data_IF_265914019363
#
_entry.id   IF_265914019363
#
_cell.length_a   1.000
_cell.length_b   1.000
_cell.length_c   1.000
_cell.angle_alpha   90.00
_cell.angle_beta   90.00
_cell.angle_gamma   90.00
#
_symmetry.space_group_name_H-M   'P 1'
#
loop_
_entity.id
_entity.type
_entity.pdbx_description
1 polymer ?
#
# COMPACT_ATOMS: atom_id res chain seq x y z
N UNK A 1 5.08 2.84 -6.26
CA UNK A 1 4.59 3.50 -5.26
C UNK A 1 5.38 2.58 -3.78
N UNK A 2 5.53 3.10 -2.85
CA UNK A 2 6.15 3.02 -1.37
C UNK A 2 5.28 2.11 -1.14
N UNK A 3 5.67 0.40 -0.93
CA UNK A 3 5.52 -0.10 0.31
C UNK A 3 5.45 -0.52 2.00
N UNK A 4 4.58 -0.26 2.31
CA UNK A 4 4.49 -0.43 3.80
C UNK A 4 6.09 -2.05 4.04
N UNK A 5 6.39 -1.57 4.78
CA UNK A 5 7.36 -2.24 5.52
C UNK A 5 6.63 -3.69 5.95
N UNK A 6 6.64 -5.27 5.77
CA UNK A 6 5.82 -6.02 6.22
C UNK A 6 5.17 -6.17 7.92
N UNK A 7 6.31 -6.31 8.57
CA UNK A 7 5.92 -6.11 10.19
C UNK A 7 5.16 -5.02 10.76
N UNK A 8 5.75 -3.79 9.86
CA UNK A 8 5.03 -2.60 10.57
C UNK A 8 3.99 -2.19 11.30
N UNK A 9 2.79 -2.92 10.91
CA UNK A 9 1.33 -2.82 11.68
C UNK A 9 1.96 -3.82 13.01
N UNK A 10 2.26 -4.68 12.73
CA UNK A 10 2.24 -5.36 14.07
C UNK A 10 2.95 -4.95 14.99
N UNK A 11 3.59 -3.53 14.99
CA UNK A 11 3.88 -3.12 16.60
C UNK A 11 3.17 -2.02 16.69
N UNK A 12 2.01 -2.02 16.37
CA UNK A 12 0.96 -1.27 17.00
C UNK A 12 -0.26 -1.88 17.44
N UNK A 13 -1.06 -1.23 18.17
CA UNK A 13 -2.08 -1.51 18.67
C UNK A 13 -3.26 -1.62 17.49
N UNK A 14 -4.85 -2.25 18.05
CA UNK A 14 -5.52 -2.64 17.01
C UNK A 14 -5.89 -1.20 16.65
N UNK A 15 -6.61 -0.58 17.27
CA UNK A 15 -6.75 1.00 17.25
C UNK A 15 -6.22 1.75 16.02
N UNK A 16 -4.72 1.61 16.31
CA UNK A 16 -3.71 2.44 15.85
C UNK A 16 -2.88 1.77 14.50
N UNK A 17 -3.46 0.75 14.52
CA UNK A 17 -3.30 -0.27 13.26
C UNK A 17 -4.79 0.32 12.18
N UNK A 18 -5.78 0.33 12.03
CA UNK A 18 -6.94 0.80 11.98
C UNK A 18 -6.73 2.45 11.63
N UNK A 19 -6.30 3.13 12.76
CA UNK A 19 -5.87 4.71 12.33
C UNK A 19 -4.52 4.88 11.18
N UNK A 20 -3.72 3.94 11.29
CA UNK A 20 -2.56 4.08 10.57
C UNK A 20 -3.25 3.82 9.25
N UNK A 21 -3.67 2.85 8.90
CA UNK A 21 -4.39 2.11 7.85
C UNK A 21 -5.50 2.77 6.69
N UNK A 22 -6.79 3.79 7.60
CA UNK A 22 -7.44 4.14 6.98
C UNK A 22 -7.04 5.94 6.45
N UNK A 23 -5.79 5.99 6.82
CA UNK A 23 -5.42 7.59 6.42
C UNK A 23 -4.20 6.79 5.05
N UNK A 24 -3.95 6.19 5.23
CA UNK A 24 -3.00 5.55 4.01
C UNK A 24 -3.55 5.65 3.25
N UNK A 25 -2.87 6.49 1.76
CA UNK A 25 -3.42 7.08 0.42
C UNK A 25 -3.66 6.04 -0.51
N UNK A 26 -3.01 4.96 -0.48
CA UNK A 26 -3.57 3.75 -1.19
C UNK A 26 -4.80 2.46 -0.29
N UNK A 27 -5.07 2.95 1.16
CA UNK A 27 -6.48 2.58 1.39
C UNK A 27 -7.67 3.25 0.62
N UNK A 28 -7.25 4.65 0.45
CA UNK A 28 -8.45 5.45 0.32
C UNK A 28 -8.75 5.31 -1.14
N UNK A 29 -7.85 5.17 -2.00
CA UNK A 29 -7.99 4.67 -3.41
C UNK A 29 -8.95 3.12 -3.68
N UNK A 30 -8.37 2.44 -2.93
CA UNK A 30 -8.97 1.09 -2.34
C UNK A 30 -10.43 1.17 -2.03
N UNK A 31 -10.95 2.10 -1.18
CA UNK A 31 -11.93 2.40 -0.80
C UNK A 31 -13.16 3.05 -2.38
N UNK A 32 -12.42 3.91 -2.40
CA UNK A 32 -12.74 4.38 -3.97
C UNK A 32 -13.21 3.69 -5.00
N UNK A 33 -12.45 2.92 -5.46
CA UNK A 33 -12.28 2.01 -6.20
C UNK A 33 -13.55 0.89 -5.91
N UNK A 34 -13.82 0.61 -4.72
CA UNK A 34 -14.64 -0.49 -4.42
C UNK A 34 -15.95 0.42 -4.32
N UNK A 35 -15.89 0.97 -3.87
CA UNK A 35 -16.95 2.15 -4.10
C UNK A 35 -17.54 2.19 -5.81
N UNK A 36 -16.68 2.54 -6.37
CA UNK A 36 -17.31 2.91 -8.03
C UNK A 36 -17.58 1.55 -8.36
N UNK A 37 -16.89 0.54 -7.80
CA UNK A 37 -17.50 -0.86 -8.56
C UNK A 37 -18.23 -1.53 -8.02
N UNK A 38 -18.67 -1.33 -6.51
CA UNK A 38 -20.19 -1.75 -6.43
C UNK A 38 -21.35 -0.81 -6.86
N UNK A 39 -20.92 0.25 -6.95
CA UNK A 39 -21.63 1.34 -7.86
C UNK A 39 -22.06 0.69 -9.71
N UNK A 40 -20.97 -0.04 -10.37
CA UNK A 40 -20.99 -0.83 -11.59
C UNK A 40 -21.03 -1.83 -11.84
N UNK A 41 -21.94 -2.20 -12.86
CA UNK A 41 -22.19 -3.44 -13.66
C UNK A 41 -20.42 -4.17 -13.78
N UNK A 42 -20.47 -5.22 -13.98
CA UNK A 42 -18.71 -6.39 -14.49
C UNK A 42 -18.18 -5.42 -15.05
N UNK A 43 -16.90 -5.32 -14.73
CA UNK A 43 -15.87 -4.26 -15.48
C UNK A 43 -16.06 -4.90 -17.03
N UNK A 44 -16.53 -3.60 -17.65
CA UNK A 44 -16.66 -3.59 -18.92
C UNK A 44 -15.60 -3.81 -20.43
N UNK A 45 -14.37 -3.59 -19.23
CA UNK A 45 -13.15 -3.35 -20.17
C UNK A 45 -11.86 -4.07 -18.98
N UNK A 46 -11.10 -4.57 -20.29
CA UNK A 46 -9.54 -4.95 -19.31
C UNK A 46 -8.78 -4.49 -18.45
N UNK A 47 -8.89 -2.94 -18.57
CA UNK A 47 -8.19 -1.80 -18.19
C UNK A 47 -9.07 -1.74 -16.77
N UNK A 48 -10.33 -1.56 -16.79
CA UNK A 48 -10.83 -1.89 -15.59
C UNK A 48 -10.75 -2.67 -14.31
N UNK A 49 -10.47 -4.24 -15.15
CA UNK A 49 -10.00 -5.25 -14.07
C UNK A 49 -8.21 -5.23 -13.86
N UNK A 50 -7.75 -4.43 -14.74
CA UNK A 50 -5.89 -4.53 -14.47
C UNK A 50 -5.91 -3.47 -13.45
N UNK A 51 -6.72 -2.13 -13.26
CA UNK A 51 -6.88 -1.13 -12.58
C UNK A 51 -6.99 -1.93 -10.75
N UNK A 52 -8.42 -2.90 -10.70
CA UNK A 52 -8.78 -3.80 -9.81
C UNK A 52 -7.42 -4.41 -8.98
N UNK A 53 -6.65 -5.19 -9.92
CA UNK A 53 -5.50 -6.05 -9.38
C UNK A 53 -4.61 -5.46 -9.24
N UNK A 54 -3.88 -3.80 -9.79
CA UNK A 54 -3.16 -2.94 -9.51
C UNK A 54 -3.49 -2.43 -7.84
N UNK A 55 -4.65 -2.21 -7.69
CA UNK A 55 -5.01 -2.02 -6.70
C UNK A 55 -5.23 -3.30 -5.05
N UNK A 56 -5.07 -4.24 -5.76
CA UNK A 56 -5.60 -5.24 -4.81
C UNK A 56 -3.90 -5.68 -4.49
N UNK A 57 -3.16 -5.61 -5.47
CA UNK A 57 -1.57 -5.86 -4.99
C UNK A 57 -1.35 -4.78 -4.16
N UNK A 58 -1.59 -3.46 -4.38
CA UNK A 58 -1.44 -2.42 -3.85
C UNK A 58 -1.62 -2.49 -1.96
N UNK A 59 -2.94 -3.33 -2.02
CA UNK A 59 -3.24 -3.57 -0.44
C UNK A 59 -2.70 -4.70 0.01
N UNK A 60 -2.72 -5.34 -0.83
CA UNK A 60 -1.29 -6.86 0.09
C UNK A 60 -0.22 -6.15 0.31
N UNK A 61 0.28 -4.83 -0.39
CA UNK A 61 1.77 -4.11 -0.18
C UNK A 61 1.48 -3.25 1.34
N UNK A 62 0.27 -3.00 1.68
CA UNK A 62 -0.01 -2.04 3.28
C UNK A 62 -1.10 -3.09 4.11
N UNK A 63 -1.02 -4.75 3.97
CA UNK A 63 -1.33 -5.69 4.59
C UNK A 63 -3.04 -5.33 5.04
N UNK A 64 -4.13 -5.19 3.76
CA UNK A 64 -5.65 -5.08 3.93
C UNK A 64 -5.70 -6.22 3.37
N UNK A 65 -6.52 -7.34 3.91
CA UNK A 65 -6.91 -8.69 3.45
C UNK A 65 -8.22 -9.17 3.11
N UNK A 66 -8.74 -8.23 3.88
CA UNK A 66 -10.60 -8.17 3.80
C UNK A 66 -10.92 -7.15 2.54
N UNK A 67 -12.23 -7.23 2.56
CA UNK A 67 -13.24 -6.10 1.83
C UNK A 67 -12.69 -4.81 2.44
N UNK A 68 -12.43 -3.30 1.96
CA UNK A 68 -12.35 -2.47 2.51
C UNK A 68 -13.22 -2.11 3.09
N UNK A 69 -12.88 -1.13 4.04
CA UNK A 69 -14.25 -0.38 5.20
C UNK A 69 -14.23 0.58 5.05
N UNK A 70 -15.15 1.40 5.41
CA UNK A 70 -15.09 3.52 5.12
C UNK A 70 -14.53 3.84 6.36
N UNK A 71 -13.30 4.49 5.27
CA UNK A 71 -12.18 5.20 6.22
C UNK A 71 -13.08 6.18 7.37
N UNK A 72 -14.47 6.54 6.50
CA UNK A 72 -14.79 7.92 7.96
C UNK A 72 -14.98 7.19 9.40
N UNK A 73 -15.10 5.68 9.87
CA UNK A 73 -15.40 5.14 11.08
C UNK A 73 -14.12 5.24 11.76
N UNK A 74 -14.13 5.45 13.24
CA UNK A 74 -13.37 5.37 13.97
C UNK A 74 -13.32 4.41 14.38
N UNK A 75 -12.40 3.73 15.30
CA UNK A 75 -12.48 2.64 15.60
C UNK A 75 -13.18 2.17 16.63
N UNK A 76 -13.85 2.79 17.39
CA UNK A 76 -15.09 2.15 18.13
C UNK A 76 -16.08 2.45 17.51
N UNK A 77 -16.47 2.67 16.23
CA UNK A 77 -17.40 2.00 15.32
C UNK A 77 -17.04 1.10 14.67
N UNK A 78 -16.01 1.01 14.26
CA UNK A 78 -15.19 -0.26 13.74
C UNK A 78 -15.90 -1.54 14.66
N UNK A 79 -15.22 -1.40 15.60
CA UNK A 79 -15.64 -2.33 16.92
C UNK A 79 -16.34 -2.58 17.50
N UNK A 80 -17.93 -1.90 16.82
CA UNK A 80 -19.23 -2.09 17.28
C UNK A 80 -19.66 -2.73 16.62
N UNK A 81 -19.30 -2.53 15.22
CA UNK A 81 -20.42 -3.29 13.89
C UNK A 81 -19.42 -4.63 14.09
N UNK A 82 -20.45 -5.72 13.94
CA UNK A 82 -20.55 -7.51 14.03
C UNK A 82 -19.01 -7.27 13.94
N UNK A 83 -18.39 -8.15 14.82
CA UNK A 83 -16.67 -8.39 14.68
C UNK A 83 -16.53 -9.41 12.92
N UNK A 84 -16.00 -9.03 12.17
CA UNK A 84 -15.48 -9.23 11.44
C UNK A 84 -14.08 -10.06 12.22
N UNK A 85 -14.32 -11.72 12.55
CA UNK A 85 -13.53 -11.52 13.91
C UNK A 85 -12.36 -11.81 13.33
N UNK A 86 -11.65 -11.66 11.75
CA UNK A 86 -10.26 -11.54 11.75
C UNK A 86 -9.47 -10.13 11.84
N UNK A 87 -9.77 -9.40 12.59
CA UNK A 87 -9.62 -7.44 12.57
C UNK A 87 -9.31 -7.33 14.30
N UNK A 88 -9.57 -8.04 15.17
CA UNK A 88 -9.97 -7.82 16.35
C UNK A 88 -8.93 -8.73 17.05
N UNK A 89 -7.56 -9.27 16.39
CA UNK A 89 -6.52 -9.92 17.11
C UNK A 89 -4.95 -9.13 16.66
N UNK A 90 -4.69 -8.58 17.67
CA UNK A 90 -3.83 -7.46 18.10
C UNK A 90 -2.32 -8.87 17.93
N UNK A 91 -1.95 -9.74 18.75
CA UNK A 91 -1.03 -10.60 18.83
C UNK A 91 -0.61 -11.87 17.94
N UNK A 92 -2.39 -12.59 17.33
CA UNK A 92 -2.82 -13.56 17.09
C UNK A 92 -3.59 -13.77 15.88
N UNK A 93 -3.62 -13.16 14.69
CA UNK A 93 -4.36 -13.16 13.67
C UNK A 93 -4.50 -14.68 13.62
N UNK A 94 -6.09 -15.06 13.09
CA UNK A 94 -6.17 -16.46 13.05
C UNK A 94 -5.92 -16.44 11.14
N UNK A 95 -5.03 -17.68 11.24
CA UNK A 95 -4.64 -18.14 9.49
C UNK A 95 -5.81 -18.30 8.74
N UNK A 96 -6.63 -17.22 8.17
CA UNK A 96 -7.50 -17.56 7.12
C UNK A 96 -6.86 -18.48 6.02
N UNK A 97 -7.99 -19.56 4.84
CA UNK A 97 -7.23 -20.28 4.04
C UNK A 97 -7.18 -19.13 3.02
N UNK A 98 -7.34 -18.44 2.55
CA UNK A 98 -7.19 -17.45 1.54
C UNK A 98 -5.53 -17.05 2.01
N UNK A 99 -4.96 -16.88 3.20
CA UNK A 99 -3.63 -16.45 3.69
C UNK A 99 -2.54 -17.85 3.44
N UNK A 100 -3.30 -18.59 3.99
CA UNK A 100 -2.62 -20.50 3.23
C UNK A 100 -2.28 -20.48 1.85
N UNK A 101 -3.56 -20.34 1.10
CA UNK A 101 -3.04 -20.35 -0.28
C UNK A 101 -2.30 -19.46 -0.94
N UNK A 102 -2.52 -18.05 -0.28
CA UNK A 102 -1.42 -17.37 -0.56
C UNK A 102 0.17 -17.29 -0.46
N UNK A 103 0.49 -18.14 0.52
CA UNK A 103 1.81 -18.41 0.97
C UNK A 103 1.88 -19.50 0.15
N UNK A 104 1.10 -20.67 0.42
CA UNK A 104 1.60 -22.09 -0.89
C UNK A 104 1.84 -21.02 -2.50
N UNK A 105 0.63 -20.34 -2.82
CA UNK A 105 1.74 -20.05 -3.78
C UNK A 105 2.57 -18.81 -4.25
N UNK A 106 3.07 -18.23 -3.00
CA UNK A 106 4.14 -17.83 -2.98
C UNK A 106 5.70 -18.52 -3.00
N UNK A 107 5.67 -19.58 -2.28
CA UNK A 107 6.55 -20.10 -2.03
C UNK A 107 6.97 -21.45 -3.12
N UNK A 108 6.28 -21.84 -3.58
CA UNK A 108 6.09 -22.86 -4.36
C UNK A 108 6.18 -22.69 -5.32
N UNK A 109 7.33 -23.40 -6.07
CA UNK A 109 7.75 -23.49 -7.68
C UNK A 109 6.99 -23.62 -8.88
N UNK A 110 6.51 -23.00 -9.79
CA UNK A 110 5.34 -23.44 -11.20
C UNK A 110 4.70 -24.91 -11.20
N UNK A 111 5.60 -25.92 -10.98
CA UNK A 111 5.70 -27.27 -11.36
C UNK A 111 5.08 -28.11 -9.70
N UNK A 112 5.75 -27.38 -8.57
CA UNK A 112 5.35 -27.67 -7.52
C UNK A 112 3.29 -27.26 -7.37
N UNK A 113 3.60 -25.95 -7.22
CA UNK A 113 2.15 -25.26 -7.73
C UNK A 113 1.35 -26.40 -8.69
N UNK A 114 1.43 -26.63 -9.35
CA UNK A 114 1.08 -27.35 -10.78
C UNK A 114 0.33 -28.70 -9.96
N UNK A 115 1.34 -29.35 -9.49
CA UNK A 115 1.22 -30.76 -8.63
C UNK A 115 -0.08 -30.39 -7.51
N UNK A 116 -0.18 -29.15 -6.24
CA UNK A 116 -0.94 -29.25 -5.73
C UNK A 116 -2.50 -28.74 -6.02
N UNK A 117 -2.31 -28.06 -7.18
CA UNK A 117 -3.55 -28.02 -8.02
C UNK A 117 -4.06 -28.86 -8.47
N UNK A 118 -3.52 -30.14 -9.17
CA UNK A 118 -4.03 -31.09 -9.53
C UNK A 118 -4.28 -32.09 -8.77
N UNK A 119 -3.74 -31.95 -7.50
CA UNK A 119 -4.23 -32.86 -6.19
C UNK A 119 -5.68 -32.62 -5.65
N UNK A 120 -5.44 -31.21 -5.20
CA UNK A 120 -6.92 -30.68 -5.43
C UNK A 120 -7.87 -30.95 -6.24
N UNK A 121 -7.68 -30.55 -7.57
CA UNK A 121 -8.18 -31.11 -8.58
C UNK A 121 -9.34 -32.00 -8.52
N UNK A 122 -8.25 -33.72 -8.18
CA UNK A 122 -8.66 -34.69 -8.37
C UNK A 122 -9.94 -35.09 -7.18
N UNK A 123 -9.28 -34.45 -5.71
CA UNK A 123 -10.37 -34.28 -4.44
C UNK A 123 -11.54 -33.79 -4.93
N UNK A 124 -11.67 -32.57 -5.32
CA UNK A 124 -12.76 -32.02 -6.08
C UNK A 124 -13.79 -32.41 -6.89
N UNK A 125 -12.37 -33.53 -8.03
CA UNK A 125 -13.41 -33.67 -8.51
C UNK A 125 -14.36 -35.17 -8.36
N UNK A 126 -14.51 -35.68 -7.48
CA UNK A 126 -14.32 -36.86 -6.25
C UNK A 126 -16.10 -36.80 -7.05
N UNK A 127 -16.69 -37.72 -6.84
CA UNK A 127 -18.27 -38.52 -7.30
C UNK A 127 -19.12 -38.26 -6.07
N UNK A 128 -19.95 -37.30 -6.26
CA UNK A 128 -21.48 -37.30 -5.82
C UNK A 128 -20.92 -35.19 -5.35
N UNK A 129 -19.92 -35.00 -5.33
CA UNK A 129 -19.72 -33.64 -4.50
C UNK A 129 -19.80 -34.01 -2.91
N UNK A 130 -19.59 -34.67 -2.15
CA UNK A 130 -19.02 -34.65 -0.79
C UNK A 130 -17.30 -35.66 -0.96
N UNK A 131 -16.44 -34.83 -0.50
CA UNK A 131 -15.51 -35.58 -0.37
C UNK A 131 -15.36 -36.75 0.30
N UNK A 132 -15.07 -37.89 -0.24
CA UNK A 132 -14.81 -38.85 0.43
C UNK A 132 -13.04 -38.71 1.21
N UNK A 133 -13.68 -39.51 2.11
CA UNK A 133 -12.77 -39.09 3.12
C UNK A 133 -11.45 -39.64 2.65
N UNK A 134 -11.45 -40.91 2.66
CA UNK A 134 -10.21 -42.03 1.83
C UNK A 134 -9.73 -41.34 1.12
N UNK A 135 -9.95 -41.00 -0.43
CA UNK A 135 -9.22 -40.48 -1.32
C UNK A 135 -9.07 -39.14 -0.64
N UNK A 136 -9.60 -38.33 -0.32
CA UNK A 136 -8.91 -37.15 0.15
C UNK A 136 -7.66 -37.06 1.24
N UNK A 137 -7.55 -38.35 2.20
CA UNK A 137 -6.76 -39.03 2.71
C UNK A 137 -5.51 -39.27 2.15
N UNK A 138 -5.50 -39.92 0.94
CA UNK A 138 -4.28 -40.97 0.01
C UNK A 138 -3.64 -39.42 -0.70
N UNK A 139 -4.83 -38.78 -0.92
CA UNK A 139 -4.16 -37.32 -1.98
C UNK A 139 -3.60 -36.43 -0.86
N UNK A 140 -4.03 -36.01 0.18
CA UNK A 140 -3.43 -35.53 1.56
C UNK A 140 -1.47 -36.61 1.83
N UNK A 141 -1.62 -37.71 1.75
CA UNK A 141 -0.87 -38.49 1.75
C UNK A 141 0.42 -38.56 1.06
N UNK A 142 0.08 -38.35 -0.29
CA UNK A 142 0.75 -37.77 -1.22
C UNK A 142 1.06 -36.68 -1.46
N UNK A 143 0.96 -35.84 -1.11
CA UNK A 143 1.36 -34.37 -0.93
C UNK A 143 2.43 -34.38 0.74
N UNK A 144 1.78 -34.62 1.18
CA UNK A 144 2.94 -34.96 3.01
C UNK A 144 4.36 -35.97 2.58
N UNK A 145 4.03 -37.13 1.34
CA UNK A 145 5.15 -37.90 1.64
C UNK A 145 6.02 -37.34 0.47
N UNK A 146 5.51 -36.13 0.07
CA UNK A 146 6.14 -35.25 -0.86
C UNK A 146 7.87 -35.24 -0.80
N UNK A 147 8.72 -35.64 -1.64
CA UNK A 147 10.46 -35.24 -1.36
C UNK A 147 10.55 -34.10 -2.08
N UNK A 148 9.47 -32.78 -2.19
CA UNK A 148 9.90 -31.41 -2.36
C UNK A 148 10.87 -30.62 -1.51
N UNK A 149 11.52 -30.36 -1.80
CA UNK A 149 12.62 -29.37 -0.81
C UNK A 149 11.87 -28.36 -0.60
N UNK A 150 10.62 -27.88 -1.30
CA UNK A 150 10.44 -26.31 -1.05
C UNK A 150 8.72 -26.64 -0.25
N UNK A 151 8.46 -28.11 0.02
CA UNK A 151 7.34 -28.62 0.53
C UNK A 151 7.89 -28.73 2.34
N UNK A 152 8.94 -28.66 2.35
CA UNK A 152 9.56 -28.76 3.48
C UNK A 152 10.29 -27.36 3.94
N UNK A 153 10.13 -26.37 3.06
CA UNK A 153 10.48 -25.19 3.39
C UNK A 153 9.71 -24.39 4.79
N UNK A 154 10.39 -23.89 5.94
CA UNK A 154 9.97 -22.99 6.86
C UNK A 154 9.36 -22.08 6.05
N UNK A 155 7.91 -21.47 6.65
CA UNK A 155 7.35 -20.20 6.05
C UNK A 155 8.13 -19.35 6.89
N UNK A 156 8.38 -17.92 6.21
CA UNK A 156 9.20 -17.18 7.10
C UNK A 156 7.83 -15.92 8.07
N UNK A 157 7.95 -16.91 9.12
CA UNK A 157 7.07 -16.25 10.08
C UNK A 157 6.27 -17.45 11.15
N UNK A 158 5.61 -17.01 12.50
CA UNK A 158 5.17 -17.98 13.17
C UNK A 158 4.17 -18.60 12.52
N UNK A 159 3.64 -19.94 12.73
CA UNK A 159 2.75 -20.67 12.23
C UNK A 159 2.34 -21.77 13.77
N UNK A 160 1.37 -21.18 14.70
CA UNK A 160 1.27 -22.43 15.48
C UNK A 160 -0.11 -22.64 15.95
N UNK A 161 0.19 -24.01 16.11
CA UNK A 161 -1.62 -25.11 16.53
C UNK A 161 -1.04 -24.80 17.93
N UNK A 162 -1.98 -24.19 18.55
CA UNK A 162 -2.69 -23.58 19.73
C UNK A 162 -3.60 -24.89 20.40
N UNK A 163 -3.41 -25.67 21.31
CA UNK A 163 -4.14 -26.17 22.42
C UNK A 163 -5.12 -25.94 23.22
N UNK A 164 -6.63 -26.04 22.34
CA UNK A 164 -7.51 -25.20 23.25
C UNK A 164 -7.87 -26.15 24.70
N UNK A 165 -7.19 -27.09 24.61
CA UNK A 165 -7.32 -27.81 26.26
C UNK A 165 -6.31 -27.34 27.09
N UNK A 166 -5.13 -26.26 26.75
CA UNK A 166 -3.90 -25.82 27.61
C UNK A 166 -4.32 -25.47 28.96
N UNK A 167 -3.97 -25.20 29.95
CA UNK A 167 -4.36 -24.02 30.74
C UNK A 167 -3.54 -22.74 30.24
N UNK A 168 -4.44 -22.03 30.62
CA UNK A 168 -4.09 -20.25 30.40
C UNK A 168 -2.58 -19.66 30.72
N UNK A 169 -2.25 -20.19 31.84
CA UNK A 169 -0.99 -20.28 32.35
C UNK A 169 0.02 -20.28 31.20
N UNK A 170 0.10 -22.02 31.01
CA UNK A 170 0.96 -22.34 30.08
C UNK A 170 0.87 -22.09 29.15
N UNK A 171 -0.48 -21.51 28.16
CA UNK A 171 -0.23 -20.73 27.23
C UNK A 171 0.52 -19.38 27.11
N UNK A 172 0.17 -18.41 28.19
CA UNK A 172 1.05 -17.29 28.34
C UNK A 172 2.89 -17.45 28.55
N UNK A 173 2.74 -18.90 28.56
CA UNK A 173 4.84 -19.28 29.23
C UNK A 173 5.06 -19.65 27.48
N UNK A 174 4.17 -20.10 26.89
CA UNK A 174 4.79 -20.89 25.74
C UNK A 174 4.70 -19.91 24.65
N UNK A 175 3.51 -18.86 24.67
CA UNK A 175 3.47 -17.51 24.00
C UNK A 175 4.47 -16.59 24.07
N UNK A 176 5.03 -16.40 24.97
CA UNK A 176 5.82 -15.75 25.42
C UNK A 176 7.65 -16.33 25.29
N UNK A 177 7.91 -17.38 25.23
CA UNK A 177 8.49 -18.65 24.87
C UNK A 177 9.05 -18.34 23.28
N UNK A 178 7.96 -18.86 22.88
CA UNK A 178 8.02 -18.17 21.08
C UNK A 178 8.20 -16.88 20.74
N UNK A 179 7.43 -15.86 21.45
CA UNK A 179 7.80 -14.59 20.49
C UNK A 179 9.53 -14.25 21.24
N UNK A 180 9.92 -14.71 22.24
CA UNK A 180 11.32 -14.32 22.10
C UNK A 180 12.24 -15.09 21.64
N UNK A 181 12.27 -16.23 20.81
CA UNK A 181 12.62 -17.13 20.06
C UNK A 181 12.45 -16.01 18.79
N UNK A 182 11.78 -15.70 18.43
CA UNK A 182 10.89 -15.10 17.22
C UNK A 182 11.68 -13.62 17.31
N UNK A 183 11.88 -12.68 17.82
CA UNK A 183 12.72 -11.86 18.26
C UNK A 183 14.42 -12.41 18.00
N UNK A 184 14.80 -12.99 18.77
CA UNK A 184 16.22 -13.33 18.46
C UNK A 184 16.76 -13.73 16.77
N UNK A 185 15.63 -14.82 16.79
CA UNK A 185 16.22 -15.36 15.31
C UNK A 185 15.69 -13.95 13.81
N UNK A 186 15.05 -13.08 13.96
CA UNK A 186 15.04 -11.68 13.47
C UNK A 186 15.37 -10.78 13.91
N UNK A 187 16.14 -10.95 14.79
CA UNK A 187 17.01 -9.48 15.36
C UNK A 187 16.33 -9.02 15.48
N UNK A 188 14.38 -8.55 16.26
CA UNK A 188 14.18 -7.81 16.13
C UNK A 188 14.17 -6.63 17.88
N UNK A 189 14.99 -6.07 17.43
CA UNK A 189 14.76 -4.87 18.60
C UNK A 189 13.44 -4.77 19.27
N UNK A 190 13.18 -4.35 20.72
CA UNK A 190 12.19 -4.34 21.45
C UNK A 190 11.97 -2.26 21.52
N UNK A 191 10.95 -2.61 20.69
CA UNK A 191 10.02 -1.12 19.84
C UNK A 191 10.42 -0.47 21.96
N UNK A 192 10.98 0.68 21.75
CA UNK A 192 10.49 1.66 23.01
C UNK A 192 9.19 2.92 22.79
N UNK A 193 8.15 2.39 21.43
CA UNK A 193 6.99 2.96 20.78
C UNK A 193 6.19 3.45 22.23
N UNK A 194 5.75 4.43 22.19
CA UNK A 194 4.93 4.71 23.54
C UNK A 194 3.62 4.75 23.18
N UNK A 195 2.52 3.73 22.44
CA UNK A 195 1.50 4.16 22.15
C UNK A 195 0.72 5.58 22.23
N UNK A 196 0.30 5.91 24.11
CA UNK A 196 0.18 7.00 24.65
C UNK A 196 -0.33 8.49 23.75
N UNK A 197 1.46 8.29 22.96
CA UNK A 197 1.96 9.54 22.29
C UNK A 197 0.95 9.54 21.06
N UNK A 198 0.80 8.52 20.42
CA UNK A 198 0.01 8.10 18.87
C UNK A 198 -1.28 8.92 18.73
N UNK A 199 -2.04 9.42 19.38
CA UNK A 199 -3.56 10.22 18.88
C UNK A 199 -2.43 12.12 19.00
N UNK A 200 -1.64 11.72 19.40
CA UNK A 200 -1.13 13.30 18.99
C UNK A 200 -0.18 13.57 17.80
N UNK A 201 0.25 12.18 17.30
CA UNK A 201 1.18 12.53 16.14
C UNK A 201 0.02 12.10 15.05
N UNK A 202 -0.68 11.48 14.75
CA UNK A 202 -1.78 11.71 14.20
C UNK A 202 -2.93 12.59 13.84
N UNK A 203 -3.30 13.33 15.13
CA UNK A 203 -3.66 14.94 15.21
C UNK A 203 -2.91 15.82 14.56
N UNK A 204 -1.72 15.75 14.47
CA UNK A 204 -0.53 16.53 13.57
C UNK A 204 -0.77 16.09 12.54
N UNK A 205 -0.51 15.26 11.80
CA UNK A 205 -1.03 14.44 10.29
C UNK A 205 -2.30 15.19 10.09
N UNK A 206 -3.48 15.08 10.58
CA UNK A 206 -4.50 15.18 9.98
C UNK A 206 -4.82 16.68 9.93
N UNK A 207 -4.07 17.57 10.89
CA UNK A 207 -4.20 19.02 10.45
C UNK A 207 -3.39 19.36 9.86
N UNK A 208 -2.51 19.04 9.36
CA UNK A 208 -1.44 19.54 8.67
C UNK A 208 -1.47 18.78 6.91
N UNK A 209 -1.99 17.55 7.35
CA UNK A 209 -2.77 17.19 5.63
C UNK A 209 -3.84 17.53 5.40
N UNK A 210 -4.70 17.85 6.20
CA UNK A 210 -6.25 17.81 5.83
C UNK A 210 -7.21 16.81 5.62
N UNK A 211 -6.78 15.59 6.44
CA UNK A 211 -7.35 14.39 6.82
C UNK A 211 -8.33 14.30 7.52
N UNK A 212 -9.97 13.92 7.16
CA UNK A 212 -11.36 14.52 8.22
C UNK A 212 -12.12 13.46 7.22
N UNK A 213 -13.09 13.21 8.19
CA UNK A 213 -14.01 12.26 7.32
C UNK A 213 -14.14 10.83 6.56
N UNK A 214 -12.72 10.68 7.06
CA UNK A 214 -12.09 9.40 6.21
C UNK A 214 -11.69 9.94 4.69
N UNK A 215 -11.45 11.16 4.63
CA UNK A 215 -10.26 11.45 3.33
C UNK A 215 -9.57 12.70 3.53
N UNK A 216 -8.62 13.05 2.43
CA UNK A 216 -8.04 14.43 2.30
C UNK A 216 -8.94 15.46 1.60
N UNK A 217 -8.71 16.36 2.65
CA UNK A 217 -9.14 17.84 1.89
C UNK A 217 -7.47 18.63 1.75
N UNK A 218 -7.78 19.28 0.44
CA UNK A 218 -6.32 19.43 0.21
C UNK A 218 -6.54 21.49 0.35
N UNK A 219 -7.66 21.48 0.61
CA UNK A 219 -8.33 22.89 0.84
C UNK A 219 -8.06 23.38 2.76
N UNK A 220 -8.02 21.65 3.40
CA UNK A 220 -7.92 22.14 4.99
C UNK A 220 -6.46 21.74 5.01
N UNK A 221 -5.44 21.65 4.66
CA UNK A 221 -4.19 21.33 5.03
C UNK A 221 -3.63 22.55 5.52
N UNK A 222 -2.94 22.77 6.97
CA UNK A 222 -2.21 23.36 7.67
C UNK A 222 -0.86 23.26 7.47
N UNK A 223 -0.18 24.57 7.96
CA UNK A 223 0.68 24.73 8.01
C UNK A 223 1.58 24.52 9.45
N UNK A 224 2.80 24.03 9.48
CA UNK A 224 3.22 23.43 10.82
C UNK A 224 3.13 24.54 11.94
N UNK A 225 3.50 25.95 11.39
CA UNK A 225 3.00 27.03 12.71
C UNK A 225 1.81 27.35 12.97
N UNK A 226 0.52 27.17 12.27
CA UNK A 226 -1.01 27.03 12.54
C UNK A 226 -1.22 26.15 13.11
N UNK A 227 -0.82 24.64 12.66
CA UNK A 227 -0.70 23.43 13.70
C UNK A 227 -0.41 23.57 14.62
N UNK A 228 0.90 24.49 14.97
CA UNK A 228 1.14 24.61 16.41
C UNK A 228 -0.07 25.59 17.33
N UNK A 229 0.10 26.41 16.23
CA UNK A 229 -1.02 27.48 17.33
C UNK A 229 -2.30 26.73 17.92
N UNK A 230 -2.96 26.07 17.18
CA UNK A 230 -4.05 25.47 17.58
C UNK A 230 -3.81 23.92 18.62
N UNK A 231 -2.56 23.46 18.66
CA UNK A 231 -2.91 22.44 19.42
C UNK A 231 -1.36 22.92 20.64
N UNK A 232 -1.47 24.12 20.81
CA UNK A 232 -0.46 25.18 21.71
C UNK A 232 0.81 24.20 21.90
N UNK A 233 1.59 23.85 20.45
CA UNK A 233 3.06 23.42 20.74
C UNK A 233 3.42 23.72 20.05
N UNK A 234 5.22 24.13 19.87
CA UNK A 234 6.25 25.04 18.86
C UNK A 234 6.12 23.87 17.83
N UNK A 235 6.70 24.65 16.75
CA UNK A 235 6.62 24.05 15.66
C UNK A 235 7.49 23.15 15.52
N UNK A 236 8.87 23.08 16.23
CA UNK A 236 9.75 21.80 15.99
C UNK A 236 9.22 20.42 17.01
N UNK A 237 7.90 20.86 17.91
CA UNK A 237 7.54 19.45 18.40
C UNK A 237 6.38 19.04 17.48
N UNK A 238 5.46 19.81 16.44
CA UNK A 238 4.72 19.87 15.25
C UNK A 238 5.33 18.63 14.53
N UNK A 239 6.60 19.27 13.94
CA UNK A 239 7.59 18.73 12.71
C UNK A 239 7.80 17.49 13.27
N UNK A 240 7.67 17.29 15.07
CA UNK A 240 8.43 16.32 15.10
C UNK A 240 7.17 14.90 15.22
N UNK A 241 6.12 15.31 16.05
CA UNK A 241 4.91 14.52 15.70
C UNK A 241 4.79 13.88 14.30
N UNK A 242 4.44 15.38 13.46
CA UNK A 242 4.26 14.88 11.95
C UNK A 242 5.17 13.59 11.60
N UNK A 243 6.20 13.93 11.58
CA UNK A 243 6.75 12.90 10.64
C UNK A 243 7.02 11.55 11.75
N UNK A 244 6.67 11.45 12.54
CA UNK A 244 6.31 9.94 13.75
C UNK A 244 5.14 9.85 13.38
N UNK A 245 3.84 10.46 12.91
CA UNK A 245 2.99 10.20 12.18
C UNK A 245 3.02 9.41 10.73
N UNK A 246 3.66 10.13 9.76
CA UNK A 246 4.13 9.71 8.77
C UNK A 246 4.88 8.20 8.76
N UNK A 247 5.78 8.19 9.46
CA UNK A 247 6.53 6.60 10.10
C UNK A 247 5.03 5.74 10.32
N UNK A 248 4.03 5.89 11.42
CA UNK A 248 3.46 5.45 11.93
C UNK A 248 2.36 4.80 10.67
N UNK A 249 2.31 5.68 9.73
CA UNK A 249 1.00 5.80 8.58
C UNK A 249 1.61 4.69 7.54
N UNK A 250 3.11 5.08 7.45
CA UNK A 250 3.78 4.36 6.18
C UNK A 250 5.08 3.45 6.33
N UNK A 251 5.09 3.56 7.78
CA UNK A 251 6.50 2.41 7.99
C UNK A 251 7.97 3.12 7.66
N UNK A 252 7.59 3.87 7.39
CA UNK A 252 9.15 4.60 6.40
C UNK A 252 9.09 6.02 6.81
N UNK A 253 10.36 6.37 7.23
CA UNK A 253 11.63 7.42 8.03
C UNK A 253 10.55 8.43 6.95
N UNK A 254 9.89 9.81 7.52
CA UNK A 254 9.83 10.78 6.40
C UNK A 254 11.00 11.56 5.67
N UNK A 255 10.61 11.43 4.66
CA UNK A 255 11.80 12.47 4.07
C UNK A 255 10.45 13.15 2.31
N UNK A 256 11.00 14.17 1.78
CA UNK A 256 10.15 14.41 0.90
C UNK A 256 9.95 13.38 -0.18
N UNK A 257 10.74 12.54 -0.46
CA UNK A 257 10.91 10.97 -2.22
C UNK A 257 9.49 10.57 -1.37
N UNK A 258 9.80 9.95 0.16
CA UNK A 258 8.71 9.32 0.63
C UNK A 258 7.56 9.62 0.81
N UNK A 259 7.57 10.76 1.17
CA UNK A 259 6.25 11.75 1.11
C UNK A 259 5.60 11.76 0.06
N UNK A 260 6.54 12.36 -1.10
CA UNK A 260 6.12 12.23 -2.74
C UNK A 260 5.34 11.14 -3.17
N UNK A 261 6.39 9.60 -2.90
CA UNK A 261 6.04 8.60 -2.96
C UNK A 261 4.65 7.65 -2.68
N UNK A 262 4.14 8.40 -1.61
CA UNK A 262 3.21 8.19 -1.01
C UNK A 262 1.56 9.26 -0.96
N UNK A 263 2.15 10.50 -1.09
CA UNK A 263 1.22 11.66 -0.82
C UNK A 263 1.00 12.35 -2.36
N UNK A 264 1.59 11.99 -3.08
CA UNK A 264 1.75 12.64 -4.19
C UNK A 264 0.85 12.93 -4.92
N UNK A 265 0.41 11.46 -5.27
CA UNK A 265 -0.64 11.16 -5.86
C UNK A 265 -2.07 11.91 -5.61
N UNK A 266 -2.19 11.91 -4.24
CA UNK A 266 -3.34 12.30 -3.67
C UNK A 266 -3.14 13.55 -3.00
N UNK A 267 -1.95 14.43 -3.09
CA UNK A 267 -1.97 15.99 -2.87
C UNK A 267 -1.56 16.22 -4.36
N UNK A 268 -1.33 16.04 -5.09
CA UNK A 268 -0.39 16.83 -6.75
C UNK A 268 -1.67 15.36 -7.52
N UNK A 269 -2.32 15.06 -7.72
CA UNK A 269 -3.46 14.65 -8.95
C UNK A 269 -4.10 15.64 -9.67
N UNK A 270 -4.15 16.35 -8.69
CA UNK A 270 -4.40 18.08 -8.72
C UNK A 270 -3.40 18.84 -9.87
N UNK A 271 -2.38 18.07 -10.17
CA UNK A 271 -1.46 18.78 -10.85
C UNK A 271 -1.85 18.99 -12.60
N UNK A 272 -2.63 17.89 -12.90
CA UNK A 272 -3.62 17.81 -13.75
C UNK A 272 -5.29 18.55 -13.51
N UNK A 273 -5.38 19.76 -12.96
CA UNK A 273 -6.89 20.11 -12.33
C UNK A 273 -6.90 20.88 -11.68
N UNK A 274 -6.43 21.00 -10.22
CA UNK A 274 -6.62 21.62 -9.45
C UNK A 274 -6.16 22.18 -8.60
N UNK A 275 -6.32 23.20 -7.54
CA UNK A 275 -5.19 23.96 -7.13
C UNK A 275 -4.67 23.22 -5.82
N UNK A 276 -3.07 22.82 -6.17
CA UNK A 276 -2.36 22.20 -5.51
C UNK A 276 -1.97 23.25 -4.20
N UNK A 277 -2.40 22.97 -2.82
CA UNK A 277 -2.47 23.56 -1.41
C UNK A 277 -1.24 24.49 -1.62
N UNK A 278 -0.72 25.90 -1.22
CA UNK A 278 0.04 26.02 -1.24
C UNK A 278 0.99 25.17 -0.23
N UNK A 279 0.37 24.90 1.24
CA UNK A 279 1.29 23.83 2.13
C UNK A 279 2.38 23.15 1.19
N UNK A 280 1.39 22.15 0.61
CA UNK A 280 1.83 21.09 -0.18
C UNK A 280 3.23 21.09 -1.36
N UNK A 281 2.91 22.44 -1.93
CA UNK A 281 3.97 22.50 -2.71
C UNK A 281 4.84 23.48 -2.23
N UNK A 282 4.80 23.58 -0.99
CA UNK A 282 6.16 24.67 -0.28
C UNK A 282 6.48 23.25 0.18
N UNK A 283 6.53 22.14 0.57
CA UNK A 283 7.24 20.89 1.46
C UNK A 283 7.83 20.45 -0.01
N UNK A 284 7.66 20.52 -1.54
CA UNK A 284 8.09 20.40 -2.26
C UNK A 284 9.37 21.02 -2.82
N UNK A 285 9.04 22.62 -2.50
CA UNK A 285 10.27 23.64 -2.50
C UNK A 285 11.43 22.81 -1.78
N UNK A 286 11.37 22.42 -0.56
CA UNK A 286 12.29 21.90 0.37
C UNK A 286 13.62 21.05 -0.10
N UNK A 287 13.10 20.41 -0.77
CA UNK A 287 13.78 19.18 -1.67
C UNK A 287 14.92 19.40 -1.89
N UNK A 288 15.75 20.61 -2.17
CA UNK A 288 17.12 21.02 -2.66
C UNK A 288 17.71 21.42 -1.65
N UNK A 289 17.06 21.47 -0.48
CA UNK A 289 18.50 22.23 0.74
C UNK A 289 18.68 21.24 2.16
N UNK A 290 17.94 20.26 1.99
CA UNK A 290 18.31 19.46 3.54
C UNK A 290 18.58 18.11 3.13
N UNK A 291 19.38 17.62 2.21
CA UNK A 291 20.61 16.42 2.50
C UNK A 291 21.84 16.64 3.66
N UNK A 292 21.35 16.56 4.54
CA UNK A 292 22.18 16.33 5.37
C UNK A 292 22.74 14.97 5.51
N UNK A 293 24.09 14.14 4.63
CA UNK A 293 24.34 12.79 4.74
C UNK A 293 23.95 13.00 7.16
N UNK A 294 23.00 11.51 6.90
CA UNK A 294 23.13 10.95 8.30
C UNK A 294 23.96 9.62 7.85
N UNK A 295 24.60 9.18 8.52
CA UNK A 295 25.34 7.95 9.03
C UNK A 295 24.49 6.86 8.60
N UNK A 296 25.21 6.22 8.33
CA UNK A 296 24.85 4.48 7.36
C UNK A 296 24.80 3.55 8.34
N UNK A 297 23.75 3.20 8.99
CA UNK A 297 23.33 2.08 9.82
C UNK A 297 21.77 1.84 10.00
N UNK A 298 21.84 0.61 9.49
CA UNK A 298 20.38 -0.09 9.09
C UNK A 298 19.33 0.27 7.57
N UNK A 299 20.66 -0.11 7.08
CA UNK A 299 19.42 -0.33 5.88
C UNK A 299 20.17 -2.01 5.14
N UNK A 300 20.19 -3.43 5.24
CA UNK A 300 20.24 -4.31 4.85
C UNK A 300 19.41 -4.07 3.75
N UNK A 301 20.44 -3.78 2.55
CA UNK A 301 19.87 -3.81 1.18
C UNK A 301 19.58 -5.36 0.77
N UNK A 302 18.80 -6.14 0.77
CA UNK A 302 18.72 -7.03 -0.04
C UNK A 302 18.58 -7.23 -1.69
N UNK A 303 20.17 -7.50 -1.71
CA UNK A 303 20.63 -7.54 -3.24
C UNK A 303 19.56 -8.33 -4.19
N UNK A 304 18.74 -8.55 -3.89
CA UNK A 304 17.71 -9.77 -4.78
C UNK A 304 16.64 -8.86 -5.54
N UNK A 305 16.32 -7.71 -4.87
CA UNK A 305 15.38 -7.15 -4.76
C UNK A 305 15.20 -5.99 -5.93
N UNK A 306 16.66 -5.82 -6.54
CA UNK A 306 16.46 -5.29 -8.10
C UNK A 306 16.30 -5.57 -9.46
N UNK A 307 15.92 -6.84 -9.32
CA UNK A 307 15.96 -7.23 -10.51
C UNK A 307 14.18 -7.71 -10.31
N UNK A 308 13.32 -7.38 -9.63
CA UNK A 308 11.88 -7.21 -9.99
C UNK A 308 10.83 -6.20 -9.20
N UNK A 309 11.86 -5.13 -9.22
CA UNK A 309 11.32 -3.71 -9.04
C UNK A 309 11.49 -3.24 -10.89
N UNK A 310 10.41 -3.42 -11.55
CA UNK A 310 10.39 -2.33 -12.43
C UNK A 310 10.44 -0.91 -12.19
N UNK A 311 11.57 -0.19 -12.63
CA UNK A 311 12.16 1.08 -11.42
C UNK A 311 10.56 1.68 -12.37
N UNK A 312 10.05 2.59 -11.16
CA UNK A 312 8.83 3.68 -11.17
C UNK A 312 9.68 4.05 -12.89
N UNK A 313 8.57 4.27 -13.26
CA UNK A 313 8.89 5.36 -15.00
C UNK A 313 9.19 6.83 -14.40
N UNK A 314 10.43 7.20 -14.50
CA UNK A 314 10.51 8.47 -13.74
C UNK A 314 9.69 9.47 -13.69
N UNK A 315 9.42 10.53 -12.49
CA UNK A 315 8.42 11.54 -11.98
C UNK A 315 8.49 12.33 -13.40
N UNK A 316 10.09 12.69 -13.92
CA UNK A 316 10.84 13.09 -14.47
C UNK A 316 10.52 13.06 -16.14
N UNK A 317 10.23 11.92 -16.71
CA UNK A 317 9.43 11.01 -17.96
C UNK A 317 8.00 11.58 -18.17
N UNK A 318 7.30 11.60 -17.29
CA UNK A 318 5.77 11.85 -17.83
C UNK A 318 5.41 13.26 -17.32
N UNK A 319 6.19 14.54 -17.02
CA UNK A 319 6.41 16.15 -16.99
C UNK A 319 6.92 16.26 -18.22
N UNK A 320 7.83 15.19 -19.26
CA UNK A 320 8.29 15.78 -19.90
C UNK A 320 7.56 15.72 -21.13
N UNK A 321 6.95 14.34 -21.23
CA UNK A 321 5.82 13.98 -22.39
C UNK A 321 4.85 14.88 -22.11
N UNK A 322 4.12 15.16 -20.78
CA UNK A 322 3.22 16.36 -20.87
C UNK A 322 3.87 18.08 -21.46
N UNK A 323 4.59 18.17 -20.92
CA UNK A 323 5.62 19.51 -21.45
C UNK A 323 5.39 19.25 -23.14
N UNK A 324 5.86 17.96 -23.76
CA UNK A 324 5.89 17.93 -24.87
C UNK A 324 5.00 18.23 -25.80
N UNK A 325 3.79 17.84 -25.06
CA UNK A 325 2.11 17.45 -25.84
C UNK A 325 1.83 18.31 -25.70
N UNK A 326 2.05 19.83 -24.74
CA UNK A 326 1.65 21.05 -24.79
C UNK A 326 2.25 22.05 -25.98
N UNK A 327 3.52 21.46 -26.09
CA UNK A 327 4.23 22.21 -27.38
C UNK A 327 3.57 21.71 -28.62
N UNK A 328 3.41 20.43 -28.96
CA UNK A 328 2.39 20.35 -29.84
C UNK A 328 1.60 20.75 -30.48
N UNK A 329 0.52 20.37 -29.03
CA UNK A 329 -0.86 21.13 -29.20
C UNK A 329 -0.50 22.81 -29.81
N UNK A 330 0.27 23.53 -28.83
CA UNK A 330 0.75 25.16 -29.44
C UNK A 330 1.00 24.94 -31.16
N UNK A 331 1.96 24.11 -31.27
CA UNK A 331 2.18 24.21 -32.36
C UNK A 331 0.91 23.93 -34.04
N UNK A 332 0.18 23.48 -33.46
CA UNK A 332 -1.08 22.89 -34.09
C UNK A 332 -1.59 21.84 -34.72
N UNK A 333 -1.06 20.80 -34.32
CA UNK A 333 -0.78 19.58 -34.64
C UNK A 333 -2.34 18.81 -33.91
N UNK A 334 -2.19 17.73 -35.33
CA UNK A 334 -3.50 16.54 -35.00
C UNK A 334 -3.49 15.99 -33.66
N UNK A 335 -4.30 14.95 -33.37
CA UNK A 335 -4.05 14.13 -32.08
C UNK A 335 -3.17 12.80 -32.68
N UNK A 336 -3.35 12.02 -33.99
CA UNK A 336 -2.82 11.26 -34.30
C UNK A 336 -1.35 11.54 -34.60
N UNK A 337 -1.30 13.13 -35.27
CA UNK A 337 0.38 13.89 -35.74
C UNK A 337 0.85 14.05 -34.19
N UNK A 338 0.31 13.84 -32.63
CA UNK A 338 0.78 14.31 -31.78
C UNK A 338 1.65 13.14 -31.26
N UNK A 339 0.41 11.66 -31.48
CA UNK A 339 0.61 10.33 -30.93
C UNK A 339 2.16 9.98 -31.32
N UNK A 340 2.02 10.15 -32.66
CA UNK A 340 3.35 9.49 -33.91
C UNK A 340 4.65 10.33 -33.37
N UNK A 341 4.46 11.45 -33.11
CA UNK A 341 5.59 12.00 -32.42
C UNK A 341 5.79 12.08 -30.99
N UNK A 342 4.90 11.23 -30.07
CA UNK A 342 5.28 10.96 -28.56
C UNK A 342 6.05 9.90 -28.77
N UNK A 343 5.60 8.87 -29.47
CA UNK A 343 5.96 7.71 -29.88
C UNK A 343 6.98 7.17 -30.56
N UNK A 344 7.33 8.35 -31.22
CA UNK A 344 8.57 8.44 -31.88
C UNK A 344 9.78 8.87 -31.02
N UNK A 345 9.89 9.78 -29.67
CA UNK A 345 10.07 10.47 -29.06
C UNK A 345 10.59 10.28 -27.68
N UNK A 346 9.70 9.28 -27.35
CA UNK A 346 9.36 8.40 -26.14
C UNK A 346 9.20 6.94 -26.00
N UNK A 347 8.65 6.55 -27.35
CA UNK A 347 8.17 5.01 -27.51
C UNK A 347 9.07 3.82 -27.51
N UNK A 348 10.56 4.15 -27.46
CA UNK A 348 11.65 2.66 -26.91
C UNK A 348 12.10 2.80 -25.80
N UNK A 349 11.14 3.37 -24.28
CA UNK A 349 11.89 3.68 -23.48
C UNK A 349 10.78 3.64 -22.35
N UNK A 350 9.29 3.50 -22.78
CA UNK A 350 8.33 3.20 -21.87
C UNK A 350 6.94 2.46 -22.44
N UNK A 351 6.83 1.74 -21.69
CA UNK A 351 5.30 1.45 -22.31
C UNK A 351 4.29 2.02 -22.08
N UNK A 352 3.99 3.44 -22.86
CA UNK A 352 2.73 4.19 -22.74
C UNK A 352 2.25 3.61 -24.54
N UNK A 353 1.17 3.65 -23.87
CA UNK A 353 0.15 3.25 -24.70
C UNK A 353 -1.07 4.45 -26.11
N UNK A 354 -0.92 4.38 -26.48
CA UNK A 354 -1.49 5.27 -27.41
C UNK A 354 -3.20 5.93 -27.50
N UNK A 355 -3.86 5.10 -26.19
CA UNK A 355 -5.05 5.26 -25.53
C UNK A 355 -5.21 6.15 -24.18
N UNK A 356 -3.87 5.94 -23.89
CA UNK A 356 -2.96 7.08 -22.22
C UNK A 356 -2.75 8.21 -23.18
N UNK A 357 -2.01 8.58 -24.32
CA UNK A 357 -1.63 9.70 -24.95
C UNK A 357 -2.93 10.26 -25.38
N UNK A 358 -3.65 9.88 -25.86
CA UNK A 358 -5.14 10.15 -26.17
C UNK A 358 -5.97 10.81 -24.80
N UNK A 359 -6.09 10.17 -23.92
CA UNK A 359 -6.21 11.32 -22.50
C UNK A 359 -6.17 12.02 -22.12
N UNK A 360 -4.49 12.21 -21.94
CA UNK A 360 -4.14 13.30 -21.97
C UNK A 360 -3.85 14.38 -22.55
N UNK A 361 -4.01 14.24 -24.14
CA UNK A 361 -3.73 15.41 -25.16
C UNK A 361 -5.61 15.76 -25.05
N UNK A 362 -6.52 14.96 -25.15
CA UNK A 362 -7.95 15.42 -24.50
C UNK A 362 -7.92 16.22 -23.41
N UNK A 363 -7.58 16.27 -22.64
CA UNK A 363 -7.55 16.63 -21.28
C UNK A 363 -6.70 17.94 -21.06
N UNK A 364 -5.11 17.81 -21.86
CA UNK A 364 -4.85 19.11 -22.09
C UNK A 364 -5.21 20.26 -22.95
N UNK A 365 -6.12 19.98 -24.03
CA UNK A 365 -6.86 20.58 -25.27
C UNK A 365 -8.18 21.11 -24.37
N UNK A 366 -8.44 21.11 -23.55
CA UNK A 366 -10.01 21.18 -22.31
C UNK A 366 -9.42 22.25 -21.55
N UNK A 367 -7.96 22.39 -21.13
CA UNK A 367 -7.77 23.08 -20.36
C UNK A 367 -6.44 24.34 -20.45
N UNK A 368 -6.77 25.12 -20.78
CA UNK A 368 -5.92 26.32 -21.09
C UNK A 368 -4.91 26.64 -19.65
N UNK A 369 -5.48 26.31 -18.57
CA UNK A 369 -4.81 26.99 -17.49
C UNK A 369 -3.90 26.11 -16.89
N UNK A 370 -4.16 24.85 -17.49
CA UNK A 370 -3.03 23.87 -17.12
C UNK A 370 -1.84 24.08 -18.30
N UNK A 371 -2.28 24.04 -19.85
CA UNK A 371 -1.11 24.24 -20.85
C UNK A 371 -0.29 25.47 -20.37
N UNK A 372 -0.70 26.02 -19.73
CA UNK A 372 0.09 27.65 -19.63
C UNK A 372 0.86 27.39 -18.67
N UNK A 373 0.93 26.42 -17.72
CA UNK A 373 1.77 25.96 -16.35
C UNK A 373 2.91 25.08 -17.17
N UNK A 374 2.91 24.58 -17.74
CA UNK A 374 3.68 23.48 -18.59
C UNK A 374 4.16 24.42 -19.43
N UNK A 375 4.04 25.05 -20.10
CA UNK A 375 4.70 26.02 -21.40
C UNK A 375 5.54 27.15 -20.78
N UNK A 376 5.50 27.39 -18.84
CA UNK A 376 5.84 28.42 -18.33
C UNK A 376 5.72 29.92 -18.90
N UNK A 377 4.23 29.86 -19.37
CA UNK A 377 3.93 30.97 -19.57
C UNK A 377 3.37 32.23 -18.43
N UNK A 378 3.74 31.77 -17.24
CA UNK A 378 3.40 32.52 -15.72
C UNK A 378 3.96 33.04 -15.03
#
# INVERSE_FOLDING_TARGET
MLRRPERHLDRLTIEFRWEATRRHPVYLQLWEIQQSAQAMSPPATWHEVRQIEDVINACNAIRVVSEPVDPALSFEELSALEPSELFHCNALQPVTVKMMLGVIGKHLSSDSLRRVAETFKSIADGKDGALDTNEALVAFAEIINSVEPEMEAVVPGPFYVVSPVAPREQWQEDMARCQNYWREQLNLQPSRDRPRDYPNYLRAWDLSEGFSEGRYHRDRATSFVDVGRELRKDESTIRRWYHRAFFLITGHEFSNENWHSVMGFQQLSGFMGLTISPVSRERLRRTNLQQRDVDFSTVQQDESFLDTAAAPSSVADLREICTRVCQLIKDGLSDTGIIDRIEIEFGTQQDINDAEIRDAINYLRSRDDVRSHYLGDR
#
